data_IF_862083110747
#
_entry.id   IF_862083110747
#
_cell.length_a   1.000
_cell.length_b   1.000
_cell.length_c   1.000
_cell.angle_alpha   90.00
_cell.angle_beta   90.00
_cell.angle_gamma   90.00
#
_symmetry.space_group_name_H-M   'P 1'
#
loop_
_entity.id
_entity.type
_entity.pdbx_description
1 polymer ?
#
# COMPACT_ATOMS: atom_id res chain seq x y z
N UNK A 1 -5.25 25.64 15.02
CA UNK A 1 -4.15 24.75 16.17
C UNK A 1 -6.12 24.52 16.92
N UNK A 2 -6.89 23.34 16.59
CA UNK A 2 -8.08 23.02 16.97
C UNK A 2 -7.54 21.67 18.08
N UNK A 3 -7.93 22.02 19.47
CA UNK A 3 -8.09 21.47 20.58
C UNK A 3 -9.60 21.04 20.58
N UNK A 4 -9.77 19.71 20.65
CA UNK A 4 -10.57 19.12 20.56
C UNK A 4 -11.82 18.51 21.85
N UNK A 5 -12.71 19.41 22.08
CA UNK A 5 -13.27 19.39 23.82
C UNK A 5 -14.44 18.28 23.84
N UNK A 6 -14.19 18.00 24.77
CA UNK A 6 -14.94 16.79 25.10
C UNK A 6 -15.89 17.10 26.60
N UNK A 7 -17.00 17.26 26.50
CA UNK A 7 -18.02 17.85 27.47
C UNK A 7 -18.70 16.80 28.12
N UNK A 8 -19.20 16.73 29.47
CA UNK A 8 -20.33 16.01 29.75
C UNK A 8 -21.75 16.00 29.29
N UNK A 9 -21.65 14.48 28.66
CA UNK A 9 -23.07 14.15 28.13
C UNK A 9 -24.10 14.28 29.00
N UNK A 10 -25.19 14.05 28.24
CA UNK A 10 -26.76 14.62 28.58
C UNK A 10 -26.82 13.19 29.73
N UNK A 11 -27.00 13.29 31.12
CA UNK A 11 -27.35 12.05 31.67
C UNK A 11 -28.67 11.77 31.86
N UNK A 12 -28.98 10.28 32.38
CA UNK A 12 -30.16 9.82 32.22
C UNK A 12 -30.92 10.87 32.87
N UNK A 13 -32.55 10.78 32.89
CA UNK A 13 -33.26 11.03 34.13
C UNK A 13 -33.40 13.14 34.60
N UNK A 14 -32.71 13.98 33.57
CA UNK A 14 -32.24 15.06 33.25
C UNK A 14 -32.15 15.95 34.64
N UNK A 15 -30.66 14.77 35.11
CA UNK A 15 -29.72 15.56 36.25
C UNK A 15 -28.83 16.27 34.84
N UNK A 16 -28.63 17.88 35.98
CA UNK A 16 -27.70 18.68 35.77
C UNK A 16 -26.57 18.96 36.13
N UNK A 17 -26.03 18.24 36.77
CA UNK A 17 -24.74 18.04 37.13
C UNK A 17 -24.00 17.04 37.72
N UNK A 18 -22.96 16.85 38.02
CA UNK A 18 -22.61 15.41 38.22
C UNK A 18 -20.94 15.97 39.32
N UNK A 19 -20.66 15.10 40.32
CA UNK A 19 -19.39 15.24 40.56
C UNK A 19 -18.19 13.83 39.99
N UNK A 20 -17.37 14.56 40.06
CA UNK A 20 -15.82 13.98 39.60
C UNK A 20 -15.37 13.22 40.60
N UNK A 21 -15.49 12.07 40.73
CA UNK A 21 -15.12 10.97 41.34
C UNK A 21 -13.72 10.11 41.04
N UNK A 22 -13.71 9.52 39.88
CA UNK A 22 -12.00 9.35 39.78
C UNK A 22 -11.43 9.58 37.97
N UNK A 23 -10.48 9.84 37.92
CA UNK A 23 -10.09 9.76 36.32
C UNK A 23 -9.53 8.39 35.88
N UNK A 24 -9.77 8.15 35.35
CA UNK A 24 -8.72 6.65 34.79
C UNK A 24 -8.15 6.87 33.83
N UNK A 25 -7.68 7.97 33.76
CA UNK A 25 -6.47 8.55 32.54
C UNK A 25 -5.52 9.86 32.53
N UNK A 26 -4.76 9.75 32.36
CA UNK A 26 -3.81 11.27 32.38
C UNK A 26 -3.93 11.70 30.93
N UNK A 27 -3.59 12.83 31.30
CA UNK A 27 -2.14 13.65 30.15
C UNK A 27 -1.44 13.17 29.81
N UNK A 28 -1.13 12.68 28.53
CA UNK A 28 -0.04 12.11 27.82
C UNK A 28 -1.25 10.70 27.51
N UNK A 29 -1.90 10.38 27.72
CA UNK A 29 -2.45 8.77 27.23
C UNK A 29 -2.97 8.91 26.21
N UNK A 30 -2.60 7.16 25.20
CA UNK A 30 -3.52 7.04 24.37
C UNK A 30 -4.67 6.59 24.76
N UNK A 31 -5.95 6.59 24.42
CA UNK A 31 -7.44 6.17 25.04
C UNK A 31 -8.07 5.81 23.46
N UNK A 32 -8.27 4.15 23.65
CA UNK A 32 -9.42 3.62 22.42
C UNK A 32 -10.90 3.95 22.48
N UNK A 33 -11.59 3.99 21.82
CA UNK A 33 -13.23 3.87 21.73
C UNK A 33 -13.30 3.15 22.58
N UNK A 34 -14.74 3.87 23.39
CA UNK A 34 -15.08 2.70 24.61
C UNK A 34 -14.98 2.91 25.91
N UNK A 35 -13.44 2.93 25.96
CA UNK A 35 -12.10 2.93 27.26
C UNK A 35 -12.57 4.13 27.87
N UNK A 36 -13.23 3.32 29.60
CA UNK A 36 -13.84 4.39 30.57
C UNK A 36 -12.51 5.65 30.58
N UNK A 37 -13.34 6.84 30.77
CA UNK A 37 -12.14 8.09 30.71
C UNK A 37 -12.11 8.16 32.36
N UNK A 38 -13.44 8.97 32.99
CA UNK A 38 -13.77 8.93 34.20
C UNK A 38 -15.15 8.38 34.72
N UNK A 39 -15.04 8.37 36.08
CA UNK A 39 -16.37 8.14 36.76
C UNK A 39 -16.90 8.82 37.73
N UNK A 40 -18.10 9.64 37.40
CA UNK A 40 -19.21 10.74 38.00
C UNK A 40 -20.24 10.01 39.03
N UNK A 41 -20.11 10.66 40.21
CA UNK A 41 -21.53 10.37 40.65
C UNK A 41 -22.44 11.35 40.52
N UNK A 42 -23.24 10.97 40.59
CA UNK A 42 -24.85 11.62 40.75
C UNK A 42 -25.81 11.00 41.76
N UNK A 43 -26.46 12.13 42.42
CA UNK A 43 -27.40 11.83 43.36
C UNK A 43 -28.43 10.65 43.58
N UNK A 44 -27.46 9.98 41.95
CA UNK A 44 -28.58 8.70 41.78
C UNK A 44 -27.85 7.31 41.86
N UNK A 45 -26.56 7.33 41.24
CA UNK A 45 -25.56 6.55 40.77
C UNK A 45 -24.36 7.14 40.42
N UNK A 46 -23.03 6.26 40.63
CA UNK A 46 -22.07 6.52 39.81
C UNK A 46 -22.08 5.43 38.72
N UNK A 47 -21.58 6.42 37.68
CA UNK A 47 -21.15 6.18 35.98
C UNK A 47 -20.15 6.47 35.74
N UNK A 48 -19.39 5.47 34.88
CA UNK A 48 -18.30 5.48 34.13
C UNK A 48 -18.70 6.00 32.80
N UNK A 49 -18.20 7.32 32.35
CA UNK A 49 -17.99 7.96 30.58
C UNK A 49 -16.89 6.46 29.97
N UNK A 50 -17.36 6.29 28.61
CA UNK A 50 -16.41 6.13 27.96
C UNK A 50 -15.98 6.88 26.78
N UNK A 51 -14.48 6.66 26.28
CA UNK A 51 -14.04 7.39 25.35
C UNK A 51 -15.09 7.53 23.84
N UNK A 52 -15.37 8.44 23.28
CA UNK A 52 -16.20 8.54 22.05
C UNK A 52 -15.09 8.00 20.93
N UNK A 53 -13.86 8.10 20.85
CA UNK A 53 -12.71 7.74 19.91
C UNK A 53 -11.63 7.73 20.55
N UNK A 54 -10.93 7.02 19.41
CA UNK A 54 -9.41 6.92 19.50
C UNK A 54 -8.86 8.26 19.68
N UNK A 55 -8.02 8.42 20.55
CA UNK A 55 -7.34 9.85 20.79
C UNK A 55 -6.24 9.57 22.06
N UNK A 56 -5.83 10.61 22.02
CA UNK A 56 -4.69 11.32 23.17
C UNK A 56 -4.77 12.04 23.60
N UNK A 57 -5.36 12.25 25.54
CA UNK A 57 -5.30 13.01 26.00
C UNK A 57 -4.49 14.23 26.58
N UNK A 58 -4.72 15.55 26.03
CA UNK A 58 -4.11 16.72 25.96
C UNK A 58 -3.98 17.23 27.21
N UNK A 59 -4.63 17.31 27.64
CA UNK A 59 -5.30 17.39 29.23
C UNK A 59 -6.53 17.95 29.86
N UNK A 60 -6.62 17.34 31.11
CA UNK A 60 -7.45 17.27 31.90
C UNK A 60 -8.41 18.81 32.52
N UNK A 61 -9.53 19.32 32.40
CA UNK A 61 -9.58 20.66 32.47
C UNK A 61 -10.52 20.55 33.93
N UNK A 62 -10.73 19.52 34.49
CA UNK A 62 -11.58 19.15 36.07
C UNK A 62 -11.07 18.35 37.01
N UNK A 63 -10.58 18.55 38.27
CA UNK A 63 -9.48 18.00 39.45
C UNK A 63 -11.05 16.48 40.26
N UNK A 64 -10.66 15.78 40.04
CA UNK A 64 -11.36 15.08 41.00
C UNK A 64 -11.70 15.82 42.72
N UNK A 65 -13.43 15.49 42.60
CA UNK A 65 -14.27 16.71 43.49
C UNK A 65 -14.60 17.74 43.03
N UNK A 66 -14.62 17.93 41.94
CA UNK A 66 -15.29 19.25 41.12
C UNK A 66 -16.50 18.36 40.84
N UNK A 67 -17.54 19.58 41.10
CA UNK A 67 -19.03 19.36 40.39
C UNK A 67 -19.16 20.19 39.11
N UNK A 68 -19.47 19.70 38.52
CA UNK A 68 -19.35 20.06 36.71
C UNK A 68 -21.29 19.86 36.39
N UNK A 69 -21.68 20.52 35.47
CA UNK A 69 -22.31 20.57 34.98
C UNK A 69 -22.87 20.33 33.67
N UNK A 70 -24.07 19.57 33.05
CA UNK A 70 -24.33 18.88 31.61
C UNK A 70 -23.47 20.18 30.76
N UNK A 71 -22.82 19.68 29.82
CA UNK A 71 -21.98 20.62 29.04
C UNK A 71 -20.75 21.41 28.90
N UNK A 72 -20.65 20.76 29.98
CA UNK A 72 -19.29 21.75 30.94
C UNK A 72 -17.92 20.51 29.96
N UNK A 73 -17.05 21.35 29.70
CA UNK A 73 -15.93 20.81 28.92
C UNK A 73 -15.00 20.07 29.93
N UNK A 74 -15.06 18.41 30.31
CA UNK A 74 -14.16 17.58 31.17
C UNK A 74 -12.72 17.65 31.14
N UNK A 75 -12.35 17.46 29.32
CA UNK A 75 -10.82 17.44 28.86
C UNK A 75 -11.05 17.93 27.41
N UNK A 76 -10.00 17.80 27.09
CA UNK A 76 -9.31 18.06 25.45
C UNK A 76 -8.70 17.01 25.64
N UNK A 77 -8.76 16.74 24.23
CA UNK A 77 -7.91 15.48 22.81
C UNK A 77 -7.06 16.33 22.11
N UNK A 78 -5.88 16.09 22.77
CA UNK A 78 -4.65 16.17 21.47
C UNK A 78 -4.78 15.76 20.50
N UNK A 79 -4.12 16.42 19.26
CA UNK A 79 -3.54 16.18 17.93
C UNK A 79 -3.52 14.26 18.23
N UNK A 80 -4.07 13.83 17.75
CA UNK A 80 -3.78 12.56 16.68
C UNK A 80 -4.98 13.44 15.84
N UNK A 81 -4.19 13.08 14.12
CA UNK A 81 -5.75 13.59 13.81
C UNK A 81 -6.15 12.35 12.92
N UNK A 82 -7.61 12.66 12.80
CA UNK A 82 -8.44 12.49 11.65
C UNK A 82 -9.34 13.45 11.74
N UNK A 83 -9.08 14.30 11.01
CA UNK A 83 -10.12 14.99 9.98
C UNK A 83 -9.89 15.91 8.60
N UNK A 84 -9.45 15.94 8.04
CA UNK A 84 -10.01 16.43 6.81
C UNK A 84 -9.90 17.97 7.18
N UNK A 85 -8.31 18.62 6.71
CA UNK A 85 -8.53 20.02 6.28
C UNK A 85 -7.53 19.98 5.32
N UNK A 86 -7.86 20.18 3.93
CA UNK A 86 -6.94 20.79 2.62
C UNK A 86 -6.06 22.04 2.94
N UNK A 87 -4.90 21.06 3.45
CA UNK A 87 -3.34 22.11 3.13
C UNK A 87 -3.19 22.20 2.22
N UNK A 88 -3.33 23.19 1.16
CA UNK A 88 -2.36 23.51 -0.08
C UNK A 88 -1.09 22.12 -0.47
N UNK A 89 -1.11 22.26 -1.22
CA UNK A 89 -0.24 20.93 -1.51
C UNK A 89 1.70 21.51 -1.23
N UNK A 90 1.72 23.02 -1.56
CA UNK A 90 2.84 23.55 -1.11
C UNK A 90 3.27 23.56 0.24
N UNK A 91 2.20 23.52 1.20
CA UNK A 91 2.83 23.68 2.45
C UNK A 91 3.22 22.02 2.79
N UNK A 92 2.19 20.88 2.08
CA UNK A 92 2.99 19.05 2.47
C UNK A 92 4.40 19.22 1.95
N UNK A 93 4.84 19.74 0.91
CA UNK A 93 5.66 19.70 -0.31
C UNK A 93 6.76 20.52 0.57
N UNK A 94 6.31 21.57 1.85
CA UNK A 94 7.69 22.19 2.38
C UNK A 94 8.17 21.18 3.80
N UNK A 95 6.98 20.53 4.56
CA UNK A 95 7.35 20.15 5.42
C UNK A 95 8.23 18.53 4.85
N UNK A 96 7.82 17.99 4.00
CA UNK A 96 8.63 17.06 3.67
C UNK A 96 10.24 17.57 2.95
N UNK A 97 9.99 18.50 2.34
CA UNK A 97 11.57 18.85 1.97
C UNK A 97 12.77 19.04 3.23
N UNK A 98 12.01 19.18 4.17
CA UNK A 98 12.54 19.52 5.50
C UNK A 98 12.82 17.86 6.47
N UNK A 99 11.97 16.74 6.44
CA UNK A 99 12.47 15.65 6.98
C UNK A 99 13.28 14.92 5.83
N UNK A 100 13.24 15.07 4.80
CA UNK A 100 14.62 14.53 4.19
C UNK A 100 15.63 15.40 3.50
N UNK A 101 16.08 16.49 4.45
CA UNK A 101 16.86 17.33 4.48
C UNK A 101 17.52 16.52 5.84
N UNK A 102 17.15 15.93 6.52
CA UNK A 102 18.08 16.01 7.69
C UNK A 102 19.27 15.34 7.56
N UNK A 103 20.35 15.42 8.20
CA UNK A 103 22.22 15.15 8.12
C UNK A 103 21.71 13.68 7.81
N UNK A 104 21.43 12.67 9.03
CA UNK A 104 21.12 11.52 9.06
C UNK A 104 20.54 10.92 7.68
N UNK A 105 19.32 11.35 6.94
CA UNK A 105 18.92 11.27 5.91
C UNK A 105 19.81 11.34 4.76
N UNK A 106 20.42 12.12 4.43
CA UNK A 106 21.58 12.43 3.65
C UNK A 106 22.75 11.91 3.56
N UNK A 107 22.86 11.31 4.79
CA UNK A 107 24.31 10.40 4.80
C UNK A 107 23.99 9.20 4.36
N UNK A 108 22.87 8.43 4.98
CA UNK A 108 22.19 7.41 4.97
C UNK A 108 21.84 6.95 3.12
N UNK A 109 21.22 8.21 2.86
CA UNK A 109 21.47 7.60 0.86
C UNK A 109 22.66 7.78 0.16
N UNK A 110 23.62 8.69 0.91
CA UNK A 110 24.76 8.43 -0.08
C UNK A 110 25.45 6.99 0.21
N UNK A 111 25.26 6.90 1.47
CA UNK A 111 26.08 5.48 1.77
C UNK A 111 25.39 4.31 0.66
N UNK A 112 24.14 4.58 0.82
CA UNK A 112 23.60 3.26 0.16
C UNK A 112 23.94 3.28 -1.28
N UNK A 113 23.88 4.95 -1.74
CA UNK A 113 24.26 5.22 -3.52
C UNK A 113 25.63 4.32 -3.79
N UNK A 114 26.47 4.52 -2.57
CA UNK A 114 27.77 4.33 -2.69
C UNK A 114 27.71 2.77 -2.46
N UNK A 115 27.49 1.62 -1.87
CA UNK A 115 26.86 0.91 -2.23
C UNK A 115 26.46 -0.35 -3.42
N UNK A 116 25.21 0.39 -3.57
CA UNK A 116 24.99 0.34 -5.06
C UNK A 116 25.42 0.12 -6.22
N UNK A 117 26.41 1.36 -6.45
CA UNK A 117 27.19 1.40 -7.82
C UNK A 117 28.44 0.22 -7.46
N UNK A 118 29.06 0.23 -6.06
CA UNK A 118 29.98 -1.25 -5.97
C UNK A 118 29.34 -2.37 -6.23
N UNK A 119 27.96 -2.04 -6.23
CA UNK A 119 27.06 -3.86 -6.75
C UNK A 119 27.12 -4.08 -7.95
N UNK A 120 26.74 -2.65 -8.82
CA UNK A 120 26.71 -2.32 -10.12
C UNK A 120 28.07 -2.87 -11.09
N UNK A 121 29.09 -2.17 -10.41
CA UNK A 121 30.75 -2.74 -10.89
C UNK A 121 30.96 -3.48 -11.10
N UNK A 122 30.39 -4.48 -9.99
CA UNK A 122 30.76 -5.85 -9.67
C UNK A 122 30.20 -7.03 -10.33
N UNK A 123 28.43 -6.42 -10.80
CA UNK A 123 27.85 -7.36 -11.31
C UNK A 123 28.26 -7.75 -12.86
N UNK A 124 28.41 -9.48 -13.00
CA UNK A 124 29.18 -9.47 -14.07
C UNK A 124 28.71 -8.73 -15.34
N UNK A 125 29.31 -8.15 -16.18
CA UNK A 125 28.95 -7.48 -17.09
C UNK A 125 28.52 -8.56 -18.49
N UNK A 126 27.16 -9.24 -18.41
CA UNK A 126 26.32 -10.73 -19.54
C UNK A 126 25.70 -10.95 -18.84
N UNK A 127 24.76 -10.66 -19.45
CA UNK A 127 23.39 -11.63 -19.78
C UNK A 127 22.01 -11.02 -19.91
N UNK A 128 22.06 -9.72 -20.80
CA UNK A 128 21.17 -9.26 -21.78
C UNK A 128 21.63 -9.65 -23.16
N UNK A 129 21.18 -11.17 -23.35
CA UNK A 129 21.65 -11.60 -24.94
C UNK A 129 20.34 -10.60 -25.27
N UNK A 130 20.74 -9.88 -26.77
CA UNK A 130 20.14 -9.15 -26.84
C UNK A 130 19.19 -9.67 -28.18
N UNK A 131 18.72 -11.14 -27.73
CA UNK A 131 17.90 -12.30 -28.81
C UNK A 131 16.71 -12.42 -28.11
N UNK A 132 15.86 -11.27 -28.22
CA UNK A 132 14.53 -10.90 -28.57
C UNK A 132 14.42 -9.25 -28.63
N UNK A 133 14.90 -8.48 -29.51
CA UNK A 133 14.85 -7.11 -29.21
C UNK A 133 14.06 -7.21 -30.97
N UNK A 134 12.96 -7.89 -31.36
CA UNK A 134 12.57 -6.94 -32.70
C UNK A 134 10.73 -7.11 -32.30
N UNK A 135 10.49 -6.41 -30.87
CA UNK A 135 8.90 -5.64 -31.15
C UNK A 135 8.77 -4.54 -30.69
N UNK A 136 10.22 -3.68 -30.25
CA UNK A 136 10.18 -2.57 -29.63
C UNK A 136 11.35 -1.44 -30.27
N UNK A 137 12.02 -1.52 -31.12
CA UNK A 137 12.41 -1.26 -32.10
C UNK A 137 12.35 -0.21 -32.47
N UNK A 138 11.27 0.80 -32.34
CA UNK A 138 11.21 2.32 -33.50
C UNK A 138 11.75 3.23 -31.62
N UNK A 139 13.08 3.95 -32.52
CA UNK A 139 12.74 5.28 -31.56
C UNK A 139 11.89 6.02 -31.35
N UNK A 140 12.18 6.20 -29.59
CA UNK A 140 11.24 6.95 -28.66
C UNK A 140 10.91 8.24 -29.65
N UNK A 141 9.71 8.56 -30.11
CA UNK A 141 9.49 10.30 -30.12
C UNK A 141 9.24 10.88 -29.25
N UNK A 142 9.31 12.21 -29.34
CA UNK A 142 8.74 12.60 -28.19
C UNK A 142 7.21 12.69 -27.84
N UNK A 143 6.65 12.47 -26.91
CA UNK A 143 5.71 12.22 -27.00
C UNK A 143 4.33 12.97 -26.98
N UNK A 144 3.93 12.31 -28.12
CA UNK A 144 2.60 12.87 -28.62
C UNK A 144 1.25 11.79 -27.83
N UNK A 145 0.25 12.98 -26.87
CA UNK A 145 -0.78 11.80 -26.17
C UNK A 145 -1.91 10.90 -27.11
N UNK A 146 -1.93 11.68 -28.29
CA UNK A 146 -2.98 10.49 -29.31
C UNK A 146 -2.35 9.82 -30.37
N UNK A 147 -1.39 8.87 -29.50
CA UNK A 147 -0.72 7.57 -30.42
C UNK A 147 -0.03 6.91 -29.37
N UNK A 148 -1.07 5.79 -28.96
CA UNK A 148 -0.37 4.68 -28.25
C UNK A 148 -0.20 3.43 -29.01
N UNK A 149 0.93 2.71 -29.00
CA UNK A 149 1.45 1.63 -29.37
C UNK A 149 0.39 0.45 -29.38
N UNK A 150 -0.16 0.40 -28.61
CA UNK A 150 -1.17 -0.55 -27.92
C UNK A 150 -2.74 -0.46 -29.03
N UNK A 151 -2.73 0.81 -29.46
CA UNK A 151 -4.49 1.25 -29.64
C UNK A 151 -4.60 0.26 -30.87
N UNK A 152 -3.00 0.14 -32.14
CA UNK A 152 -2.90 -0.37 -32.85
C UNK A 152 -2.99 -2.12 -33.15
N UNK A 153 -2.90 -3.08 -31.73
CA UNK A 153 -2.67 -3.85 -32.25
C UNK A 153 -3.85 -4.81 -31.68
N UNK A 154 -3.74 -5.77 -32.85
CA UNK A 154 -4.96 -6.98 -33.27
C UNK A 154 -4.88 -8.15 -31.78
N UNK A 155 -6.21 -8.67 -31.76
CA UNK A 155 -6.12 -9.41 -30.22
C UNK A 155 -5.34 -10.54 -30.31
N UNK A 156 -4.66 -10.76 -31.62
CA UNK A 156 -3.15 -12.04 -31.82
C UNK A 156 -2.53 -11.35 -31.49
N UNK A 157 -2.14 -10.11 -31.18
CA UNK A 157 -0.56 -9.61 -30.66
C UNK A 157 -0.43 -9.47 -29.23
N UNK A 158 -2.19 -9.24 -28.42
CA UNK A 158 -2.09 -9.75 -26.79
C UNK A 158 -1.55 -11.25 -26.78
N UNK A 159 -1.76 -12.02 -27.35
CA UNK A 159 -1.47 -13.38 -26.95
C UNK A 159 -0.26 -13.94 -26.73
N UNK A 160 1.11 -12.41 -27.89
CA UNK A 160 2.32 -12.89 -27.75
C UNK A 160 3.43 -12.05 -26.57
N UNK A 161 1.98 -10.87 -25.79
CA UNK A 161 2.74 -10.20 -24.91
C UNK A 161 3.00 -11.14 -23.65
N UNK A 162 4.56 -11.02 -23.19
CA UNK A 162 4.63 -11.68 -21.66
C UNK A 162 3.62 -11.08 -20.37
N UNK A 163 3.89 -12.00 -19.86
CA UNK A 163 2.62 -11.70 -18.32
C UNK A 163 3.56 -11.10 -17.28
N UNK A 164 3.70 -9.86 -17.04
CA UNK A 164 4.19 -9.57 -15.47
C UNK A 164 3.39 -10.30 -14.17
N UNK A 165 4.01 -10.89 -14.21
CA UNK A 165 4.33 -11.70 -12.59
C UNK A 165 4.63 -10.53 -11.66
N UNK A 166 3.64 -10.61 -10.76
CA UNK A 166 4.09 -9.63 -9.39
C UNK A 166 3.52 -10.78 -7.85
N UNK A 167 4.73 -10.35 -6.72
CA UNK A 167 4.86 -11.34 -6.07
C UNK A 167 4.49 -10.83 -4.37
N UNK A 168 4.08 -10.45 -3.94
CA UNK A 168 4.29 -9.88 -2.73
C UNK A 168 4.10 -10.79 -1.40
N UNK A 169 4.94 -11.05 -1.17
CA UNK A 169 5.45 -12.41 -0.40
C UNK A 169 5.12 -11.93 1.38
N UNK A 170 4.82 -11.07 1.48
CA UNK A 170 4.37 -11.20 3.63
C UNK A 170 3.60 -10.40 3.93
N UNK A 171 3.02 -8.89 3.10
CA UNK A 171 2.41 -7.93 3.71
C UNK A 171 2.00 -7.92 5.38
N UNK A 172 1.12 -8.02 5.93
CA UNK A 172 1.07 -8.15 7.62
C UNK A 172 0.75 -9.96 8.53
N UNK A 173 1.02 -10.62 7.20
CA UNK A 173 0.67 -12.42 7.01
C UNK A 173 1.69 -12.44 8.76
N UNK A 174 0.71 -13.12 9.48
CA UNK A 174 1.39 -14.10 10.40
C UNK A 174 1.87 -15.22 10.20
N UNK A 175 3.01 -15.77 10.89
CA UNK A 175 3.76 -16.56 10.47
C UNK A 175 2.86 -18.18 11.67
N UNK A 176 1.56 -17.92 12.49
CA UNK A 176 0.13 -18.37 13.05
C UNK A 176 -0.39 -19.30 11.37
N UNK A 177 -1.03 -18.05 10.17
CA UNK A 177 -1.61 -18.48 9.34
C UNK A 177 -0.87 -19.36 8.54
N UNK A 178 0.32 -18.87 7.88
CA UNK A 178 1.31 -19.67 7.16
C UNK A 178 2.58 -19.66 7.47
N UNK A 179 3.33 -20.74 8.15
CA UNK A 179 4.77 -21.01 8.59
C UNK A 179 6.27 -20.51 7.28
N UNK A 180 5.86 -20.57 6.24
CA UNK A 180 6.38 -20.17 5.32
C UNK A 180 6.41 -18.19 5.38
N UNK A 181 6.04 -17.93 5.69
CA UNK A 181 5.56 -16.01 5.56
C UNK A 181 7.44 -15.80 5.86
N UNK A 182 7.97 -15.04 5.14
CA UNK A 182 9.37 -14.51 5.06
C UNK A 182 8.73 -12.91 6.18
N UNK A 183 9.69 -13.30 7.67
CA UNK A 183 9.49 -12.10 9.02
C UNK A 183 10.62 -11.58 9.28
N UNK A 184 11.63 -12.17 8.85
CA UNK A 184 13.01 -11.28 8.81
C UNK A 184 13.66 -11.06 7.58
N UNK A 185 14.51 -9.83 7.28
CA UNK A 185 15.29 -9.71 6.73
C UNK A 185 16.08 -10.36 6.09
N UNK A 186 16.28 -11.23 6.62
CA UNK A 186 17.25 -12.15 5.71
C UNK A 186 16.11 -13.51 5.10
N UNK A 187 15.20 -13.84 6.05
CA UNK A 187 14.02 -14.70 5.38
C UNK A 187 13.05 -13.93 4.34
N UNK A 188 12.98 -12.94 4.28
CA UNK A 188 12.43 -11.80 2.79
C UNK A 188 13.27 -11.98 2.10
N UNK A 189 14.47 -11.61 2.07
CA UNK A 189 16.18 -11.81 1.15
C UNK A 189 15.94 -12.60 0.10
N UNK A 190 16.12 -13.92 1.09
CA UNK A 190 15.81 -15.33 0.78
C UNK A 190 14.68 -15.48 -0.16
N UNK A 191 13.76 -15.60 -0.02
CA UNK A 191 11.93 -15.52 -0.69
C UNK A 191 11.84 -14.72 -1.76
N UNK A 192 12.49 -13.70 -1.49
CA UNK A 192 12.30 -12.77 -2.46
C UNK A 192 13.29 -13.13 -4.08
N UNK A 193 14.87 -13.41 -3.46
CA UNK A 193 15.38 -14.12 -4.79
C UNK A 193 14.92 -15.54 -5.24
N UNK A 194 14.25 -16.43 -4.28
CA UNK A 194 13.62 -17.04 -4.64
C UNK A 194 11.90 -17.14 -5.82
N UNK A 195 11.63 -15.89 -5.80
CA UNK A 195 10.75 -15.52 -6.61
C UNK A 195 11.22 -15.08 -7.37
N UNK A 196 12.17 -14.66 -7.99
CA UNK A 196 12.48 -13.82 -8.82
C UNK A 196 12.86 -15.13 -9.69
N UNK A 197 13.65 -15.48 -8.88
CA UNK A 197 13.71 -16.99 -9.90
C UNK A 197 13.02 -18.12 -10.53
N UNK A 198 11.93 -17.73 -10.06
CA UNK A 198 10.70 -18.52 -10.11
C UNK A 198 9.86 -18.10 -11.32
N UNK A 199 10.04 -17.08 -11.82
CA UNK A 199 9.19 -16.47 -12.86
C UNK A 199 8.37 -15.08 -12.20
N UNK A 200 8.73 -14.36 -11.01
CA UNK A 200 8.14 -13.25 -10.93
C UNK A 200 9.18 -11.89 -11.28
N UNK A 201 8.56 -10.65 -12.00
CA UNK A 201 8.95 -10.16 -12.68
C UNK A 201 9.22 -8.56 -11.40
N UNK A 202 7.97 -8.62 -10.94
CA UNK A 202 8.31 -7.88 -9.52
C UNK A 202 7.94 -8.32 -7.97
N UNK A 203 8.41 -7.32 -6.73
CA UNK A 203 8.06 -8.74 -5.93
C UNK A 203 8.11 -7.14 -4.99
N UNK A 204 6.64 -7.10 -4.55
CA UNK A 204 6.02 -6.59 -3.06
C UNK A 204 6.36 -6.87 -1.88
N UNK A 205 7.22 -5.88 -0.77
CA UNK A 205 7.21 -6.11 0.19
C UNK A 205 6.93 -5.30 1.41
N UNK A 206 6.49 -6.09 2.55
CA UNK A 206 6.36 -5.03 4.10
C UNK A 206 7.62 -5.27 4.78
N UNK A 207 8.11 -4.29 5.32
CA UNK A 207 9.51 -4.52 6.40
C UNK A 207 8.78 -5.85 7.21
N UNK A 208 10.31 -6.55 8.10
CA UNK A 208 9.78 -7.51 8.58
C UNK A 208 8.57 -6.98 10.12
N UNK A 209 8.64 -8.18 10.38
CA UNK A 209 7.41 -8.35 10.86
C UNK A 209 7.55 -7.38 12.35
N UNK A 210 6.58 -6.71 13.06
CA UNK A 210 6.86 -5.88 14.45
C UNK A 210 8.01 -4.70 13.73
N UNK A 211 8.71 -4.45 12.64
CA UNK A 211 8.71 -3.17 12.04
C UNK A 211 8.13 -1.82 11.54
N UNK A 212 6.63 -2.14 11.46
CA UNK A 212 5.95 -1.39 11.25
C UNK A 212 5.95 0.07 11.91
N UNK A 213 5.91 1.11 11.49
CA UNK A 213 5.93 2.23 12.46
C UNK A 213 7.40 2.39 12.80
N UNK A 214 8.18 2.01 12.14
CA UNK A 214 9.72 2.45 12.66
C UNK A 214 9.84 4.11 12.18
N UNK A 215 10.62 5.18 12.16
CA UNK A 215 10.73 6.49 11.91
C UNK A 215 11.34 6.00 10.70
N UNK A 216 11.17 7.32 9.52
CA UNK A 216 11.58 6.99 8.14
C UNK A 216 12.77 5.96 7.88
N UNK A 217 13.74 7.30 8.37
CA UNK A 217 15.15 6.76 8.24
C UNK A 217 16.17 5.06 8.58
N UNK A 218 15.17 4.81 9.90
CA UNK A 218 15.30 3.00 10.11
C UNK A 218 14.47 2.22 9.36
N UNK A 219 13.33 2.49 9.08
CA UNK A 219 12.51 1.55 7.77
C UNK A 219 13.37 1.90 6.55
N UNK A 220 13.65 2.31 6.24
CA UNK A 220 14.57 2.72 4.97
C UNK A 220 16.00 1.66 5.24
N UNK A 221 16.38 1.81 6.57
CA UNK A 221 17.17 1.27 6.22
C UNK A 221 17.37 -0.42 6.20
N UNK A 222 16.20 -0.71 6.76
CA UNK A 222 15.87 -2.20 7.09
C UNK A 222 15.59 -2.55 5.54
N UNK A 223 14.83 -2.02 4.80
CA UNK A 223 14.29 -2.74 3.69
C UNK A 223 15.91 -2.36 3.06
N UNK A 224 16.51 -1.59 3.21
CA UNK A 224 17.91 -1.48 1.71
C UNK A 224 18.31 -2.55 1.92
N UNK A 225 18.74 -2.82 3.34
CA UNK A 225 19.45 -4.16 4.32
C UNK A 225 18.89 -5.74 3.40
N UNK A 226 18.09 -5.65 3.26
CA UNK A 226 17.52 -6.75 2.10
C UNK A 226 17.19 -6.45 0.87
N UNK A 227 16.84 -5.74 -0.04
CA UNK A 227 17.05 -4.96 -1.03
C UNK A 227 18.62 -4.43 -1.93
N UNK A 228 19.37 -4.48 -1.22
CA UNK A 228 20.79 -4.87 -1.31
C UNK A 228 21.60 -6.12 -2.30
N UNK A 229 21.27 -6.73 -1.08
CA UNK A 229 21.52 -8.62 -1.68
C UNK A 229 20.38 -8.61 -2.50
N UNK A 230 19.35 -8.55 -2.77
CA UNK A 230 18.61 -8.76 -3.58
C UNK A 230 19.31 -8.49 -5.13
N UNK A 231 19.36 -6.58 -5.37
CA UNK A 231 19.68 -6.30 -6.34
C UNK A 231 21.66 -6.63 -6.79
N UNK A 232 22.11 -7.46 -5.95
CA UNK A 232 23.49 -8.39 -6.13
C UNK A 232 23.37 -9.37 -6.94
N UNK A 233 21.95 -10.21 -6.33
CA UNK A 233 21.90 -11.29 -6.79
C UNK A 233 21.06 -11.34 -8.24
N UNK A 234 20.04 -10.71 -8.33
CA UNK A 234 19.45 -9.91 -9.32
C UNK A 234 19.16 -8.43 -9.88
N UNK A 235 19.94 -8.04 -10.66
CA UNK A 235 20.53 -6.49 -10.69
C UNK A 235 18.96 -6.28 -11.46
N UNK A 236 18.27 -6.67 -12.20
CA UNK A 236 17.27 -6.11 -12.67
C UNK A 236 15.78 -6.09 -11.92
N UNK A 237 15.68 -6.90 -10.92
CA UNK A 237 14.71 -6.81 -10.15
C UNK A 237 14.14 -5.63 -9.58
N UNK A 238 12.85 -5.84 -10.00
CA UNK A 238 11.55 -4.65 -9.57
C UNK A 238 11.11 -4.56 -7.98
N UNK A 239 11.52 -4.08 -7.27
CA UNK A 239 11.06 -3.87 -5.70
C UNK A 239 10.43 -3.18 -5.63
N UNK A 240 9.46 -2.96 -4.76
CA UNK A 240 8.91 -1.38 -4.23
C UNK A 240 8.13 -1.98 -2.73
N UNK A 241 8.27 -1.28 -1.65
CA UNK A 241 8.06 -1.15 -0.26
C UNK A 241 6.48 -1.29 -0.17
N UNK A 242 6.00 -1.02 0.60
CA UNK A 242 4.55 -0.50 1.48
C UNK A 242 4.64 0.64 1.66
N UNK A 243 3.66 1.27 2.38
CA UNK A 243 3.68 2.76 2.63
C UNK A 243 3.69 2.51 4.52
N UNK A 244 4.84 3.08 4.99
CA UNK A 244 5.42 3.62 6.31
C UNK A 244 4.17 4.01 7.46
N UNK A 245 4.27 3.64 8.24
CA UNK A 245 3.51 4.58 9.92
C UNK A 245 3.73 5.85 9.29
N UNK A 246 2.40 6.83 10.14
CA UNK A 246 2.71 8.33 10.14
C UNK A 246 0.76 8.77 10.00
N UNK A 247 0.86 10.01 10.71
CA UNK A 247 -0.62 10.49 10.17
C UNK A 247 -0.51 11.14 8.72
N UNK A 248 0.04 11.35 7.97
CA UNK A 248 0.14 12.06 6.67
C UNK A 248 0.54 11.11 5.65
N UNK A 249 -0.03 11.72 4.44
CA UNK A 249 0.31 10.17 3.58
C UNK A 249 2.21 11.08 3.26
N UNK A 250 2.59 12.07 3.77
CA UNK A 250 3.78 12.82 3.12
C UNK A 250 4.48 12.00 4.23
N UNK A 251 4.48 11.51 5.51
CA UNK A 251 5.04 10.66 6.36
C UNK A 251 5.56 9.26 6.12
N UNK A 252 4.18 8.96 5.80
CA UNK A 252 3.73 7.25 4.96
C UNK A 252 4.91 6.97 4.32
N UNK A 253 5.44 8.28 3.11
CA UNK A 253 5.88 7.63 1.98
C UNK A 253 7.38 8.45 2.50
N UNK A 254 7.89 8.48 3.92
CA UNK A 254 9.01 9.38 3.47
C UNK A 254 10.32 8.00 3.85
N UNK A 255 10.17 6.77 4.02
CA UNK A 255 11.07 6.21 3.53
C UNK A 255 10.93 5.66 2.58
N UNK A 256 10.10 5.84 1.66
CA UNK A 256 10.04 5.68 0.35
C UNK A 256 11.24 6.44 -0.53
N UNK A 257 10.86 7.81 0.00
CA UNK A 257 12.20 8.90 -0.45
C UNK A 257 13.55 8.56 -0.56
N UNK A 258 13.65 8.03 1.16
CA UNK A 258 14.70 7.87 1.06
C UNK A 258 15.83 7.05 0.06
N UNK A 259 14.88 5.83 0.18
CA UNK A 259 14.88 4.39 -0.94
C UNK A 259 15.42 4.83 -2.12
N UNK A 260 14.07 6.08 -3.12
CA UNK A 260 14.41 6.02 -4.09
C UNK A 260 15.44 7.22 -4.54
N UNK A 261 15.69 8.12 -3.55
CA UNK A 261 16.77 9.03 -3.57
C UNK A 261 18.28 8.47 -3.52
N UNK A 262 18.25 7.23 -2.80
CA UNK A 262 19.69 6.13 -2.83
C UNK A 262 19.36 5.69 -4.54
N UNK A 263 18.64 5.71 -5.43
CA UNK A 263 18.39 5.08 -6.65
C UNK A 263 18.16 3.15 -6.42
N UNK A 264 17.20 3.46 -5.16
CA UNK A 264 17.06 2.15 -4.60
C UNK A 264 15.67 1.33 -5.97
N UNK A 265 14.67 2.33 -5.84
CA UNK A 265 13.40 2.03 -6.42
C UNK A 265 12.90 2.30 -7.62
N UNK A 266 12.51 1.82 -8.84
CA UNK A 266 11.67 2.31 -9.99
C UNK A 266 10.34 2.47 -9.94
N UNK A 267 10.02 1.47 -8.71
CA UNK A 267 8.42 1.56 -8.61
C UNK A 267 8.06 2.17 -7.11
N UNK A 268 6.53 3.07 -7.20
CA UNK A 268 6.32 3.70 -5.83
C UNK A 268 4.73 2.90 -6.20
N UNK A 269 3.96 3.31 -5.33
CA UNK A 269 2.77 2.74 -4.97
C UNK A 269 1.73 3.99 -4.83
N UNK A 270 0.73 3.96 -5.23
CA UNK A 270 -0.63 5.01 -5.08
C UNK A 270 -2.05 4.10 -4.90
N UNK A 271 -2.57 4.52 -3.93
CA UNK A 271 -3.87 3.69 -3.50
C UNK A 271 -4.76 4.69 -3.80
N UNK A 272 -5.56 4.93 -4.65
CA UNK A 272 -6.53 6.29 -5.33
C UNK A 272 -7.81 6.22 -4.68
N UNK A 273 -8.35 6.18 -3.55
CA UNK A 273 -9.45 6.14 -2.50
C UNK A 273 -9.23 5.76 -0.59
N UNK A 274 -10.22 5.52 -0.88
CA UNK A 274 -11.06 5.39 0.80
C UNK A 274 -12.38 4.63 0.69
N UNK A 275 -11.67 3.39 1.69
CA UNK A 275 -12.73 2.41 2.01
C UNK A 275 -12.77 2.10 3.51
N UNK A 276 -13.49 1.39 3.75
CA UNK A 276 -13.62 0.24 5.04
C UNK A 276 -12.87 -0.93 4.86
N UNK A 277 -12.12 -1.36 5.43
CA UNK A 277 -11.39 -2.54 5.72
C UNK A 277 -11.70 -2.90 6.61
N UNK A 278 -13.25 -4.26 6.57
CA UNK A 278 -13.56 -5.15 7.51
C UNK A 278 -13.90 -6.33 6.86
N UNK A 279 -14.67 -7.19 7.74
CA UNK A 279 -14.59 -8.79 7.64
C UNK A 279 -16.65 -8.64 8.69
N UNK A 280 -16.74 -10.18 8.08
CA UNK A 280 -17.85 -10.32 9.40
C UNK A 280 -17.56 -10.85 10.52
N UNK A 281 -18.16 -10.39 11.64
CA UNK A 281 -18.02 -10.81 12.65
C UNK A 281 -18.99 -12.19 13.18
N UNK A 282 -18.70 -12.82 14.34
CA UNK A 282 -19.14 -14.12 14.68
C UNK A 282 -21.02 -13.73 14.64
N UNK A 283 -21.72 -12.98 14.14
CA UNK A 283 -23.12 -12.99 14.09
C UNK A 283 -23.49 -13.25 12.92
N UNK A 284 -22.48 -12.69 12.05
CA UNK A 284 -22.45 -12.67 10.45
C UNK A 284 -22.91 -11.00 10.00
N UNK A 285 -22.55 -10.47 10.96
CA UNK A 285 -22.78 -8.90 10.84
C UNK A 285 -21.68 -8.08 10.40
N UNK A 286 -21.22 -7.07 10.27
CA UNK A 286 -20.09 -6.00 9.44
C UNK A 286 -19.46 -5.61 11.39
N UNK A 287 -17.90 -6.81 11.35
CA UNK A 287 -17.37 -6.22 12.42
C UNK A 287 -17.45 -5.22 12.84
N UNK A 288 -17.11 -4.78 14.03
CA UNK A 288 -16.61 -3.33 14.60
C UNK A 288 -15.55 -3.75 15.02
N UNK A 289 -14.62 -4.51 15.37
CA UNK A 289 -13.04 -4.02 15.09
C UNK A 289 -12.67 -4.05 13.26
N UNK A 290 -13.71 -3.34 12.16
CA UNK A 290 -13.34 -3.13 11.02
C UNK A 290 -12.57 -1.44 11.00
N UNK A 291 -11.50 -1.14 10.25
CA UNK A 291 -10.96 0.14 10.14
C UNK A 291 -11.08 0.52 8.83
N UNK A 292 -11.69 2.05 8.62
CA UNK A 292 -11.24 2.86 7.49
C UNK A 292 -9.75 3.83 7.48
N UNK A 293 -9.46 3.35 6.15
CA UNK A 293 -8.38 3.22 5.01
C UNK A 293 -8.76 4.67 4.62
N UNK A 294 -7.84 5.66 4.51
CA UNK A 294 -7.95 6.57 4.23
C UNK A 294 -7.13 7.17 2.92
N UNK A 295 -7.40 7.44 1.61
CA UNK A 295 -6.98 7.96 1.46
C UNK A 295 -7.36 9.19 0.47
N UNK A 296 -7.09 10.20 0.79
CA UNK A 296 -7.96 11.11 0.41
C UNK A 296 -7.00 12.12 -1.17
N UNK A 297 -7.70 12.67 -1.74
CA UNK A 297 -7.35 13.30 -3.05
C UNK A 297 -5.69 14.29 -2.87
N UNK A 298 -5.64 14.99 -2.11
CA UNK A 298 -4.50 15.46 -1.23
C UNK A 298 -3.52 14.17 -1.07
N UNK A 299 -3.73 13.47 -0.21
CA UNK A 299 -2.96 12.55 -0.35
C UNK A 299 -2.43 11.64 -1.46
N UNK A 300 -3.34 11.23 -2.36
CA UNK A 300 -2.76 10.74 -3.63
C UNK A 300 -1.80 12.25 -4.30
N UNK A 301 -2.55 13.16 -4.66
CA UNK A 301 -1.74 14.39 -4.76
C UNK A 301 -0.12 14.13 -4.63
N UNK A 302 -0.19 14.00 -3.46
CA UNK A 302 1.36 13.92 -2.75
C UNK A 302 2.18 12.44 -2.79
N UNK A 303 1.61 11.66 -3.33
CA UNK A 303 2.06 10.08 -3.94
C UNK A 303 2.42 10.30 -5.56
N UNK A 304 1.70 11.16 -6.02
CA UNK A 304 2.36 11.32 -7.47
C UNK A 304 3.39 12.55 -7.40
N UNK A 305 3.31 13.67 -6.77
CA UNK A 305 4.14 14.29 -6.53
C UNK A 305 5.79 13.89 -5.90
N UNK A 306 5.85 12.88 -5.39
CA UNK A 306 6.73 11.65 -4.68
C UNK A 306 7.07 11.14 -6.09
N UNK A 307 6.30 10.35 -7.00
CA UNK A 307 6.40 9.73 -8.45
C UNK A 307 7.77 10.24 -8.94
N UNK A 308 6.74 11.52 -8.94
CA UNK A 308 7.37 12.55 -10.16
C UNK A 308 8.82 13.14 -9.87
N UNK A 309 9.01 13.88 -8.68
CA UNK A 309 10.18 14.33 -8.33
C UNK A 309 11.19 12.71 -8.09
N UNK A 310 10.83 11.46 -7.75
CA UNK A 310 11.83 10.69 -7.94
C UNK A 310 11.99 9.78 -9.34
N UNK A 311 11.23 9.85 -10.23
CA UNK A 311 11.10 9.26 -11.76
C UNK A 311 10.53 7.87 -11.26
N UNK A 312 9.60 7.75 -10.49
CA UNK A 312 9.01 6.39 -10.24
C UNK A 312 7.69 6.15 -10.91
N UNK A 313 7.50 5.20 -11.41
CA UNK A 313 6.53 4.51 -11.96
C UNK A 313 5.35 4.57 -10.35
N UNK A 314 4.40 3.81 -10.84
CA UNK A 314 2.97 3.56 -9.64
C UNK A 314 2.44 2.32 -9.57
N UNK A 315 2.33 1.41 -8.72
CA UNK A 315 1.53 0.61 -8.58
C UNK A 315 0.23 1.03 -7.99
N UNK A 316 -0.74 1.18 -8.92
CA UNK A 316 -2.44 1.57 -8.48
C UNK A 316 -3.03 0.29 -7.65
N UNK A 317 -2.99 0.43 -6.55
CA UNK A 317 -3.91 -0.56 -5.65
C UNK A 317 -5.28 -0.15 -6.19
N UNK A 318 -6.37 -0.95 -6.57
CA UNK A 318 -7.80 -0.53 -6.64
C UNK A 318 -8.67 -1.91 -6.10
N UNK A 319 -8.92 -1.01 -4.80
CA UNK A 319 -9.49 -2.19 -4.13
C UNK A 319 -11.06 -2.14 -4.51
N UNK A 320 -11.94 -1.01 -5.26
CA UNK A 320 -13.30 -0.55 -5.49
C UNK A 320 -13.21 -0.23 -6.84
N UNK A 321 -14.54 -0.16 -7.65
CA UNK A 321 -14.97 0.57 -8.66
C UNK A 321 -14.55 2.53 -8.54
N UNK A 322 -14.87 2.54 -7.00
CA UNK A 322 -14.32 3.83 -6.75
C UNK A 322 -13.28 4.62 -6.69
N UNK A 323 -12.12 3.63 -6.77
CA UNK A 323 -10.73 3.90 -6.90
C UNK A 323 -10.31 4.27 -8.16
N UNK A 324 -10.76 2.92 -9.08
CA UNK A 324 -10.53 2.95 -10.19
C UNK A 324 -10.99 3.95 -11.00
N UNK A 325 -11.97 5.03 -10.96
CA UNK A 325 -12.36 6.07 -11.15
C UNK A 325 -11.68 7.24 -10.87
N UNK A 326 -10.90 7.15 -9.94
CA UNK A 326 -10.28 8.07 -9.26
C UNK A 326 -8.91 8.29 -9.96
N UNK A 327 -8.36 6.63 -10.26
CA UNK A 327 -7.24 6.71 -11.03
C UNK A 327 -7.09 7.00 -12.83
N UNK A 328 -8.45 6.98 -12.81
CA UNK A 328 -8.98 7.12 -14.64
C UNK A 328 -9.02 8.64 -14.83
N UNK A 329 -9.37 9.57 -13.54
CA UNK A 329 -9.42 11.24 -13.79
C UNK A 329 -7.86 11.62 -14.04
N UNK A 330 -6.76 10.74 -13.24
CA UNK A 330 -5.37 11.24 -13.87
C UNK A 330 -4.91 10.57 -14.54
N UNK A 331 -5.45 9.45 -15.21
CA UNK A 331 -4.97 8.94 -16.48
C UNK A 331 -5.27 9.81 -17.44
N UNK A 332 -6.66 10.29 -17.63
CA UNK A 332 -7.05 10.93 -18.75
C UNK A 332 -6.53 12.71 -18.77
N UNK A 333 -6.22 12.88 -17.34
CA UNK A 333 -5.40 14.40 -17.15
C UNK A 333 -3.94 14.32 -17.70
N UNK A 334 -3.70 12.91 -17.65
CA UNK A 334 -1.89 12.82 -18.29
C UNK A 334 -0.90 13.10 -16.92
N UNK A 335 -1.39 12.88 -15.80
CA UNK A 335 -0.86 12.95 -14.81
C UNK A 335 -0.47 11.91 -14.03
N UNK A 336 -0.67 10.94 -14.28
CA UNK A 336 0.23 9.60 -14.18
C UNK A 336 1.52 9.47 -15.11
N UNK A 337 2.40 9.02 -14.18
CA UNK A 337 3.66 8.79 -14.54
C UNK A 337 3.98 7.53 -15.81
N UNK A 338 4.76 7.75 -16.85
CA UNK A 338 5.28 6.32 -17.00
C UNK A 338 5.72 5.44 -15.75
N UNK A 339 5.18 4.12 -16.15
CA UNK A 339 5.30 2.90 -14.99
C UNK A 339 4.54 3.13 -14.37
N UNK A 340 3.03 3.40 -14.59
CA UNK A 340 2.06 3.26 -14.14
C UNK A 340 1.54 1.96 -14.63
N UNK A 341 0.68 1.15 -13.41
CA UNK A 341 -0.01 -0.05 -13.73
C UNK A 341 -1.55 -0.31 -12.77
N UNK A 342 -2.10 -0.59 -12.96
CA UNK A 342 -3.32 -1.37 -12.55
C UNK A 342 -3.30 -2.41 -11.29
N UNK A 343 -3.60 -2.64 -10.43
CA UNK A 343 -4.04 -3.41 -9.55
C UNK A 343 -5.12 -4.00 -9.17
N UNK A 344 -6.28 -4.85 -9.39
CA UNK A 344 -7.30 -5.31 -9.26
C UNK A 344 -7.54 -6.06 -7.88
N UNK A 345 -7.54 -5.64 -6.55
CA UNK A 345 -7.74 -6.52 -5.61
C UNK A 345 -9.31 -6.72 -5.70
N UNK A 346 -9.38 -7.96 -5.58
CA UNK A 346 -11.10 -8.92 -5.31
C UNK A 346 -11.27 -9.52 -4.09
N UNK A 347 -12.51 -9.23 -3.40
CA UNK A 347 -12.31 -9.45 -2.01
C UNK A 347 -12.84 -11.16 -1.93
N UNK A 348 -11.73 -11.82 -1.56
CA UNK A 348 -12.32 -13.01 -1.13
C UNK A 348 -12.93 -13.57 -0.13
N UNK A 349 -13.04 -14.41 0.70
CA UNK A 349 -13.71 -15.25 1.42
C UNK A 349 -13.19 -15.64 2.98
N UNK A 350 -11.98 -14.72 3.11
CA UNK A 350 -11.54 -14.37 4.30
C UNK A 350 -11.41 -12.93 4.59
N UNK A 351 -11.51 -12.69 5.87
CA UNK A 351 -11.92 -10.44 6.06
C UNK A 351 -9.89 -10.59 6.01
N UNK A 352 -10.01 -9.22 6.05
CA UNK A 352 -8.72 -8.81 5.51
C UNK A 352 -7.51 -9.48 6.66
N UNK A 353 -6.34 -9.70 6.67
CA UNK A 353 -5.43 -10.23 7.15
C UNK A 353 -6.03 -11.70 8.14
N UNK A 354 -6.70 -12.14 7.01
CA UNK A 354 -7.09 -13.29 8.05
C UNK A 354 -8.81 -13.32 8.99
N UNK A 355 -8.55 -12.25 9.28
CA UNK A 355 -10.06 -11.76 10.32
C UNK A 355 -11.05 -12.15 9.93
N UNK A 356 -11.77 -13.07 10.65
CA UNK A 356 -13.39 -13.97 10.67
C UNK A 356 -13.15 -13.98 9.20
N UNK A 357 -14.50 -14.14 8.64
CA UNK A 357 -15.42 -14.90 7.01
C UNK A 357 -15.83 -13.59 6.69
N UNK A 358 -15.10 -13.68 5.35
CA UNK A 358 -15.40 -12.52 4.26
C UNK A 358 -14.93 -11.50 4.19
N UNK A 359 -14.53 -10.73 3.06
CA UNK A 359 -14.09 -9.71 2.81
C UNK A 359 -14.98 -8.64 2.33
N UNK A 360 -15.10 -7.49 3.42
CA UNK A 360 -16.51 -6.71 3.60
C UNK A 360 -16.34 -5.55 2.14
N UNK A 361 -15.37 -5.53 1.14
CA UNK A 361 -14.89 -4.85 0.53
C UNK A 361 -14.29 -5.14 -0.99
N UNK A 362 -14.39 -4.35 -1.97
CA UNK A 362 -13.80 -5.09 -3.45
C UNK A 362 -14.94 -5.89 -4.00
N UNK A 363 -14.45 -5.74 -5.82
CA UNK A 363 -15.34 -6.63 -5.93
C UNK A 363 -15.09 -8.72 -5.69
N UNK A 364 -16.54 -9.06 -5.88
CA UNK A 364 -15.74 -10.64 -5.60
C UNK A 364 -15.04 -10.78 -6.68
N UNK A 365 -14.34 -12.44 -6.74
CA UNK A 365 -13.46 -12.55 -7.90
C UNK A 365 -14.35 -13.91 -8.86
N UNK A 366 -15.41 -13.00 -9.44
CA UNK A 366 -16.30 -13.35 -10.61
C UNK A 366 -15.63 -12.61 -11.89
N UNK A 367 -16.25 -13.58 -13.21
CA UNK A 367 -16.18 -13.02 -14.31
C UNK A 367 -16.76 -11.69 -14.24
N UNK A 368 -18.17 -11.54 -13.72
CA UNK A 368 -19.24 -10.80 -14.45
C UNK A 368 -18.07 -9.09 -13.27
N UNK A 369 -17.05 -9.12 -12.31
CA UNK A 369 -16.89 -8.55 -11.72
C UNK A 369 -15.39 -8.06 -12.38
N UNK A 370 -15.27 -8.93 -12.75
CA UNK A 370 -13.34 -8.43 -14.08
C UNK A 370 -13.73 -7.61 -14.94
N UNK A 371 -15.49 -8.28 -15.59
CA UNK A 371 -16.18 -7.42 -16.69
C UNK A 371 -16.56 -6.35 -16.18
N UNK A 372 -16.78 -5.84 -14.84
CA UNK A 372 -17.35 -4.39 -14.53
C UNK A 372 -15.73 -3.39 -14.51
N UNK A 373 -14.69 -4.03 -14.06
CA UNK A 373 -13.95 -3.26 -13.91
C UNK A 373 -13.00 -2.79 -15.69
N UNK A 374 -13.31 -3.95 -16.32
CA UNK A 374 -12.45 -4.02 -17.85
C UNK A 374 -13.57 -2.89 -18.91
N UNK A 375 -14.98 -3.19 -18.23
CA UNK A 375 -15.58 -2.31 -19.12
C UNK A 375 -15.59 -0.52 -18.63
N UNK A 376 -15.56 -0.34 -17.55
CA UNK A 376 -14.48 1.03 -17.13
C UNK A 376 -13.20 1.40 -17.65
N UNK A 377 -12.82 0.65 -17.95
CA UNK A 377 -11.33 1.00 -18.39
C UNK A 377 -11.83 1.32 -20.16
N UNK A 378 -12.49 0.63 -20.45
CA UNK A 378 -12.66 0.49 -22.34
C UNK A 378 -13.88 1.73 -22.45
N UNK A 379 -14.41 2.42 -21.47
CA UNK A 379 -15.49 3.29 -21.64
C UNK A 379 -14.36 4.65 -21.40
N UNK A 380 -13.72 4.96 -20.45
CA UNK A 380 -12.81 5.60 -20.54
C UNK A 380 -11.35 5.92 -21.27
N UNK A 381 -11.08 4.47 -22.37
CA UNK A 381 -10.27 4.58 -23.15
C UNK A 381 -9.00 4.28 -22.72
N UNK A 382 -8.47 3.94 -21.64
CA UNK A 382 -7.16 3.74 -20.71
C UNK A 382 -6.63 2.34 -21.47
N UNK A 383 -5.42 2.51 -21.53
CA UNK A 383 -4.70 1.53 -22.06
C UNK A 383 -3.30 0.99 -21.46
N UNK A 384 -3.26 1.29 -19.50
CA UNK A 384 -2.57 1.01 -18.52
C UNK A 384 -2.68 -0.29 -18.60
N UNK A 385 -1.41 -0.87 -18.31
CA UNK A 385 -1.28 -2.31 -17.85
C UNK A 385 -2.35 -2.72 -16.56
N UNK A 386 -2.90 -3.97 -16.80
CA UNK A 386 -3.52 -4.48 -15.27
C UNK A 386 -3.05 -5.52 -14.95
N UNK A 387 -3.34 -5.77 -13.67
CA UNK A 387 -2.95 -7.15 -13.08
C UNK A 387 -4.15 -7.59 -11.76
N UNK A 388 -4.57 -8.53 -11.34
CA UNK A 388 -5.79 -8.94 -10.56
C UNK A 388 -5.09 -10.02 -9.92
N UNK A 389 -5.98 -9.70 -8.23
CA UNK A 389 -5.35 -10.38 -7.04
C UNK A 389 -6.19 -10.41 -6.24
N UNK A 390 -6.60 -11.55 -5.61
CA UNK A 390 -8.01 -11.88 -4.69
C UNK A 390 -7.05 -11.85 -3.16
N UNK A 391 -7.51 -10.91 -2.16
CA UNK A 391 -7.56 -10.30 -1.11
C UNK A 391 -8.20 -11.49 -0.10
N UNK A 392 -7.84 -11.93 0.67
CA UNK A 392 -8.62 -13.32 1.32
C UNK A 392 -8.97 -13.87 0.71
N UNK A 393 -8.33 -14.51 -0.30
CA UNK A 393 -8.91 -15.93 -1.02
C UNK A 393 -6.97 -16.52 -1.76
N UNK A 394 -7.46 -17.64 -2.61
CA UNK A 394 -7.01 -17.98 -3.36
C UNK A 394 -7.05 -17.69 -4.90
N UNK A 395 -6.07 -17.03 -5.56
CA UNK A 395 -6.39 -16.62 -7.07
C UNK A 395 -6.90 -17.32 -7.75
N UNK A 396 -6.05 -18.48 -7.58
CA UNK A 396 -6.05 -19.50 -8.69
C UNK A 396 -6.81 -21.16 -8.15
N UNK A 397 -7.87 -20.44 -7.14
CA UNK A 397 -9.11 -21.22 -6.69
C UNK A 397 -10.02 -20.39 -7.27
N UNK A 398 -10.37 -19.61 -8.18
CA UNK A 398 -11.12 -18.29 -8.64
C UNK A 398 -10.66 -18.23 -10.53
N UNK A 399 -12.36 -17.96 -11.14
CA UNK A 399 -11.96 -17.76 -12.57
C UNK A 399 -11.03 -16.70 -13.00
N UNK A 400 -11.04 -15.86 -11.84
CA UNK A 400 -10.53 -14.16 -12.34
C UNK A 400 -9.02 -14.45 -13.15
N UNK A 401 -8.01 -15.37 -12.56
CA UNK A 401 -6.79 -15.28 -12.84
C UNK A 401 -6.28 -15.79 -14.46
N UNK A 402 -7.28 -16.98 -14.58
CA UNK A 402 -7.51 -17.35 -16.11
C UNK A 402 -8.00 -16.16 -17.17
N UNK A 403 -9.19 -15.74 -17.05
CA UNK A 403 -9.89 -15.14 -17.51
C UNK A 403 -9.11 -13.50 -17.90
N UNK A 404 -7.99 -13.13 -16.73
CA UNK A 404 -7.42 -12.01 -16.67
C UNK A 404 -6.27 -11.75 -17.62
N UNK A 405 -5.90 -13.32 -17.78
CA UNK A 405 -4.27 -13.94 -18.98
C UNK A 405 -5.00 -13.82 -19.98
N UNK A 406 -6.12 -14.25 -20.26
CA UNK A 406 -6.69 -14.33 -21.70
C UNK A 406 -7.54 -13.25 -22.07
N UNK A 407 -7.51 -12.23 -21.66
CA UNK A 407 -8.33 -10.70 -21.63
C UNK A 407 -6.94 -10.10 -21.72
N UNK A 408 -5.78 -10.11 -21.97
CA UNK A 408 -4.84 -9.57 -21.84
C UNK A 408 -4.06 -8.51 -20.55
N UNK A 409 -4.15 -8.74 -19.29
CA UNK A 409 -3.96 -8.85 -18.10
C UNK A 409 -2.33 -9.54 -17.70
N UNK A 410 -2.70 -9.19 -16.14
CA UNK A 410 -1.36 -9.62 -15.47
C UNK A 410 -1.51 -10.46 -14.62
N UNK A 411 -0.66 -10.81 -13.19
CA UNK A 411 -1.12 -11.25 -12.26
C UNK A 411 -0.12 -10.83 -11.19
N UNK A 412 -0.81 -10.99 -10.15
CA UNK A 412 -0.74 -10.58 -8.84
C UNK A 412 -1.01 -11.64 -7.48
N UNK A 413 -0.22 -12.05 -6.71
CA UNK A 413 -0.06 -13.41 -5.88
C UNK A 413 0.90 -13.56 -4.86
N UNK A 414 0.59 -14.21 -3.94
CA UNK A 414 1.82 -14.47 -2.82
C UNK A 414 1.22 -14.53 -1.57
N UNK A 415 2.10 -14.94 -0.36
CA UNK A 415 1.17 -14.84 0.62
C UNK A 415 0.85 -13.66 1.73
N UNK A 416 0.97 -12.63 0.96
CA UNK A 416 0.46 -11.08 1.39
C UNK A 416 -1.41 -11.33 1.04
N UNK A 417 -1.61 -11.46 0.25
CA UNK A 417 -2.87 -12.10 -0.34
C UNK A 417 -3.55 -13.02 -0.02
N UNK A 418 -2.44 -14.30 -0.13
CA UNK A 418 -3.57 -15.74 0.17
C UNK A 418 -3.88 -16.24 1.60
N UNK A 419 -5.35 -16.57 1.28
CA UNK A 419 -6.08 -17.11 2.34
C UNK A 419 -6.77 -18.41 1.87
N UNK A 420 -6.22 -19.32 0.73
CA UNK A 420 -7.23 -20.15 0.49
C UNK A 420 -6.44 -21.63 1.32
N UNK A 421 -6.48 -22.39 0.88
CA UNK A 421 -6.64 -23.77 1.51
C UNK A 421 -5.06 -24.57 1.54
N UNK A 422 -4.45 -24.45 2.42
CA UNK A 422 -2.75 -25.18 2.64
C UNK A 422 -2.26 -23.94 3.01
N UNK A 423 -0.69 -24.92 3.08
CA UNK A 423 -0.13 -23.26 3.32
C UNK A 423 1.09 -23.78 2.43
N UNK A 424 0.60 -22.73 1.35
CA UNK A 424 1.68 -23.10 -0.17
C UNK A 424 2.92 -21.87 0.62
N UNK A 425 3.92 -22.28 0.29
CA UNK A 425 5.32 -20.92 0.17
C UNK A 425 5.15 -19.91 -1.17
N UNK A 426 5.54 -18.87 -0.77
CA UNK A 426 5.44 -17.71 -2.23
C UNK A 426 6.30 -18.70 -3.23
N UNK A 427 6.85 -19.41 -3.55
CA UNK A 427 7.28 -19.86 -4.61
C UNK A 427 6.66 -20.76 -5.24
N UNK A 428 5.43 -21.76 -4.94
CA UNK A 428 4.48 -22.47 -4.74
C UNK A 428 3.78 -21.38 -5.38
N UNK A 429 3.43 -20.54 -5.16
CA UNK A 429 2.20 -19.56 -5.66
C UNK A 429 2.75 -18.61 -7.19
N UNK A 430 4.14 -18.53 -6.89
CA UNK A 430 4.72 -17.63 -8.09
C UNK A 430 4.77 -19.11 -9.04
N UNK A 431 5.07 -20.10 -9.08
CA UNK A 431 5.04 -21.38 -9.59
C UNK A 431 3.67 -21.79 -10.50
N UNK A 432 2.42 -21.65 -9.81
CA UNK A 432 1.14 -22.00 -9.98
C UNK A 432 0.69 -20.58 -11.07
N UNK A 433 1.10 -19.37 -10.96
CA UNK A 433 1.11 -18.34 -11.81
C UNK A 433 1.72 -18.90 -12.70
N UNK A 434 3.36 -19.27 -13.18
CA UNK A 434 3.48 -19.68 -14.42
C UNK A 434 3.33 -20.19 -15.21
N UNK A 435 2.91 -21.64 -14.11
CA UNK A 435 2.27 -22.70 -14.79
C UNK A 435 0.81 -22.20 -15.69
N UNK A 436 -0.42 -21.24 -14.49
CA UNK A 436 -1.40 -21.10 -15.91
C UNK A 436 -0.88 -20.11 -16.82
N UNK A 437 0.28 -19.33 -16.67
CA UNK A 437 0.84 -18.69 -17.83
C UNK A 437 0.99 -19.62 -19.07
N UNK A 438 1.78 -20.66 -18.98
CA UNK A 438 2.19 -21.85 -19.86
C UNK A 438 0.31 -22.71 -20.52
N UNK A 439 -0.38 -22.74 -19.51
CA UNK A 439 -1.48 -23.11 -19.94
C UNK A 439 -2.62 -22.44 -20.66
N UNK A 440 -2.28 -21.05 -20.30
CA UNK A 440 -2.82 -20.26 -21.84
C UNK A 440 -2.22 -19.75 -23.08
N UNK A 441 -0.91 -20.36 -22.85
CA UNK A 441 0.00 -19.92 -24.60
C UNK A 441 0.77 -18.64 -24.04
N UNK A 442 0.86 -18.05 -22.76
CA UNK A 442 1.18 -16.68 -23.08
C UNK A 442 2.97 -16.64 -21.92
N UNK A 443 3.86 -16.17 -22.54
CA UNK A 443 5.10 -16.33 -22.24
C UNK A 443 5.27 -15.13 -20.38
N UNK A 444 6.16 -15.59 -20.04
CA UNK A 444 6.10 -15.26 -18.53
C UNK A 444 7.24 -13.72 -18.84
N UNK A 445 7.06 -12.97 -18.30
CA UNK A 445 7.98 -11.49 -18.22
C UNK A 445 9.27 -11.44 -17.59
N UNK A 446 10.28 -11.60 -17.88
CA UNK A 446 11.19 -11.35 -17.26
C UNK A 446 11.53 -9.85 -16.23
N UNK A 447 11.95 -9.55 -14.88
CA UNK A 447 12.47 -7.98 -14.99
C UNK A 447 12.68 -6.93 -15.52
N UNK A 448 13.63 -7.26 -16.77
CA UNK A 448 13.61 -6.14 -17.38
C UNK A 448 12.63 -6.04 -18.68
N UNK A 449 12.47 -6.98 -18.83
CA UNK A 449 10.88 -6.82 -19.90
C UNK A 449 9.86 -6.46 -19.01
N UNK A 450 9.50 -6.75 -17.98
CA UNK A 450 8.30 -5.92 -17.15
C UNK A 450 9.00 -4.40 -17.47
N UNK A 451 10.29 -4.29 -17.31
CA UNK A 451 10.46 -2.55 -16.80
C UNK A 451 10.53 -2.08 -18.55
N UNK A 452 10.44 -2.95 -19.62
CA UNK A 452 10.36 -2.19 -20.93
C UNK A 452 8.77 -1.89 -21.16
N UNK A 453 8.28 -3.14 -20.42
CA UNK A 453 6.67 -3.21 -21.25
C UNK A 453 5.68 -2.19 -19.88
N UNK A 454 6.32 -1.90 -19.08
CA UNK A 454 6.12 -0.81 -18.16
C UNK A 454 6.63 0.93 -18.77
N UNK A 455 7.38 1.00 -19.43
CA UNK A 455 8.19 2.20 -19.85
C UNK A 455 8.92 2.66 -17.87
N UNK A 456 9.55 1.69 -17.46
CA UNK A 456 10.11 2.27 -16.42
C UNK A 456 10.64 3.22 -16.03
N UNK A 457 11.10 4.26 -16.00
CA UNK A 457 12.31 5.32 -16.12
C UNK A 457 13.73 4.35 -15.53
N UNK A 458 15.13 4.46 -16.74
CA UNK A 458 16.18 3.83 -16.47
C UNK A 458 16.67 4.32 -15.10
N UNK A 459 17.61 3.66 -13.77
CA UNK A 459 17.66 4.38 -13.33
C UNK A 459 19.62 4.82 -13.72
N UNK A 460 19.47 5.95 -14.11
CA UNK A 460 20.68 6.72 -14.43
C UNK A 460 21.31 6.84 -13.15
N UNK A 461 22.53 7.04 -12.99
CA UNK A 461 23.54 7.35 -11.58
C UNK A 461 23.20 8.90 -12.09
N UNK A 462 22.36 10.17 -11.34
CA UNK A 462 22.93 11.29 -11.43
C UNK A 462 24.14 11.74 -11.60
N UNK A 463 24.05 12.28 -12.78
CA UNK A 463 25.46 13.10 -13.27
C UNK A 463 26.07 13.56 -11.86
N UNK A 464 27.08 13.18 -11.13
CA UNK A 464 27.71 13.64 -10.60
C UNK A 464 27.98 15.53 -10.94
N UNK A 465 27.24 16.14 -10.19
CA UNK A 465 27.22 17.48 -11.16
C UNK A 465 27.30 18.71 -9.31
#
# INVERSE_FOLDING_TARGET
MNEAEFTLPELSDGLRDAEIVQWHVAPGDTVSTGQALVSIETDKAVAEIPSPRDAHIARLCVAEGDIVSVGATLLVFGNAPLSVRSASSAAAESNLKQALASPAARQLVREMRLELEAIRDSAPQGAVSPGDAPLFAAAAPAHDPGTSVRATMSASAFATLPVIIETAINGATQPARNPHVPVTVEAITRDAIACLRAGAAIVHTHAPLGDFGLPPEQAAARYFESYRAILAAEPDALLYPTIGGGSTMSERLAHIDILAGAGVLRIGLMDPGSMILGWAGADGAPSHDSFLYINTFADMETALAQATRHRLGISLAIYEPGFLRNALVYWRLGRLPPGAMIKFYFGGDAGYFGSGQGVSFGLPPTAKALDAYLEMLQLAGCELPWSVAVMGGDLFETPVARLALERGGHLHTGLEDHLGSGQPDNVELTRRAVQLCNEVGRPVATAAQAALMLELPRITAAASG
#
